data_IF_945331940092
#
_entry.id   IF_945331940092
#
_cell.length_a   1.000
_cell.length_b   1.000
_cell.length_c   1.000
_cell.angle_alpha   90.00
_cell.angle_beta   90.00
_cell.angle_gamma   90.00
#
_symmetry.space_group_name_H-M   'P 1'
#
loop_
_entity.id
_entity.type
_entity.pdbx_description
1 polymer ?
#
# COMPACT_ATOMS: atom_id res chain seq x y z
N UNK A 1 -36.67 -12.04 -46.27
CA UNK A 1 -36.02 -13.09 -45.64
C UNK A 1 -34.57 -12.75 -45.75
N UNK A 2 -33.87 -12.03 -46.78
CA UNK A 2 -32.60 -11.60 -46.70
C UNK A 2 -32.01 -10.09 -45.14
N UNK A 3 -33.07 -9.45 -45.06
CA UNK A 3 -32.97 -8.65 -44.36
C UNK A 3 -32.93 -8.88 -42.85
N UNK A 4 -33.45 -9.89 -42.84
CA UNK A 4 -33.84 -10.14 -41.47
C UNK A 4 -32.54 -11.15 -40.88
N UNK A 5 -31.92 -11.86 -42.13
CA UNK A 5 -30.34 -12.49 -41.38
C UNK A 5 -29.57 -11.58 -41.41
N UNK A 6 -29.61 -10.43 -42.64
CA UNK A 6 -28.29 -9.51 -42.06
C UNK A 6 -28.46 -9.12 -40.18
N UNK A 7 -30.19 -8.51 -40.29
CA UNK A 7 -30.25 -7.81 -39.20
C UNK A 7 -29.65 -8.91 -37.62
N UNK A 8 -30.06 -10.56 -37.62
CA UNK A 8 -29.92 -11.48 -36.89
C UNK A 8 -28.28 -11.27 -36.70
N UNK A 9 -27.40 -11.18 -37.65
CA UNK A 9 -26.03 -11.40 -37.87
C UNK A 9 -25.41 -10.06 -37.13
N UNK A 10 -25.45 -9.15 -37.82
CA UNK A 10 -25.18 -7.92 -37.16
C UNK A 10 -25.19 -7.87 -35.37
N UNK A 11 -26.88 -8.18 -35.04
CA UNK A 11 -26.86 -8.31 -33.57
C UNK A 11 -26.16 -9.28 -32.62
N UNK A 12 -25.91 -10.43 -33.05
CA UNK A 12 -24.93 -11.40 -33.23
C UNK A 12 -23.76 -11.17 -32.49
N UNK A 13 -23.49 -9.99 -33.81
CA UNK A 13 -21.84 -9.29 -33.08
C UNK A 13 -21.44 -8.50 -32.85
N UNK A 14 -22.71 -7.65 -32.09
CA UNK A 14 -22.76 -6.70 -31.28
C UNK A 14 -22.82 -7.47 -29.92
N UNK A 15 -23.77 -8.44 -29.66
CA UNK A 15 -23.88 -8.83 -28.63
C UNK A 15 -22.62 -9.78 -27.96
N UNK A 16 -22.41 -10.52 -29.08
CA UNK A 16 -20.64 -11.06 -28.87
C UNK A 16 -19.69 -9.77 -28.32
N UNK A 17 -19.46 -8.89 -29.07
CA UNK A 17 -18.64 -7.61 -28.25
C UNK A 17 -19.13 -7.10 -27.25
N UNK A 18 -19.96 -6.79 -26.38
CA UNK A 18 -20.92 -6.44 -25.61
C UNK A 18 -19.75 -7.62 -24.52
N UNK A 19 -20.33 -9.01 -24.74
CA UNK A 19 -19.91 -10.18 -23.75
C UNK A 19 -18.75 -10.24 -23.62
N UNK A 20 -17.85 -10.25 -24.38
CA UNK A 20 -16.04 -9.79 -24.42
C UNK A 20 -15.44 -9.21 -23.67
N UNK A 21 -16.39 -7.39 -24.39
CA UNK A 21 -15.73 -6.25 -23.53
C UNK A 21 -16.32 -6.19 -21.72
N UNK A 22 -17.18 -7.00 -21.68
CA UNK A 22 -18.06 -7.32 -20.12
C UNK A 22 -16.72 -8.28 -19.55
N UNK A 23 -16.08 -8.87 -19.74
CA UNK A 23 -15.35 -9.92 -19.41
C UNK A 23 -13.75 -9.52 -18.87
N UNK A 24 -13.54 -8.53 -19.76
CA UNK A 24 -11.93 -7.49 -20.00
C UNK A 24 -12.62 -7.38 -18.82
N UNK A 25 -11.60 -7.50 -18.00
CA UNK A 25 -11.46 -7.04 -16.03
C UNK A 25 -11.25 -5.56 -16.35
N UNK A 26 -11.22 -4.71 -15.38
CA UNK A 26 -11.64 -3.11 -15.60
C UNK A 26 -9.66 -2.83 -15.21
N UNK A 27 -9.47 -2.30 -15.91
CA UNK A 27 -7.76 -1.52 -15.90
C UNK A 27 -7.61 -1.72 -14.74
N UNK A 28 -6.32 -2.56 -14.07
CA UNK A 28 -5.91 -2.21 -12.96
C UNK A 28 -5.40 -1.54 -12.37
N UNK A 29 -5.56 -1.20 -10.92
CA UNK A 29 -5.01 0.28 -10.66
C UNK A 29 -3.53 0.26 -10.51
N UNK A 30 -3.38 1.76 -10.98
CA UNK A 30 -1.98 2.09 -11.16
C UNK A 30 -1.78 2.32 -9.56
N UNK A 31 -0.06 2.23 -10.04
CA UNK A 31 0.70 3.31 -8.72
C UNK A 31 0.47 4.34 -8.24
N UNK A 32 0.17 4.88 -9.64
CA UNK A 32 -0.23 6.83 -10.14
C UNK A 32 -1.41 6.93 -9.32
N UNK A 33 -2.27 6.09 -9.63
CA UNK A 33 -3.27 6.35 -9.03
C UNK A 33 -3.48 6.09 -7.82
N UNK A 34 -2.99 4.84 -6.94
CA UNK A 34 -2.84 5.53 -5.45
C UNK A 34 -2.17 6.47 -4.71
N UNK A 35 -1.23 7.13 -5.47
CA UNK A 35 -0.18 8.22 -5.31
C UNK A 35 -1.34 9.19 -5.17
N UNK A 36 -2.38 9.60 -6.41
CA UNK A 36 -3.06 10.61 -6.42
C UNK A 36 -4.23 10.40 -5.57
N UNK A 37 -5.03 9.47 -5.35
CA UNK A 37 -5.81 9.17 -4.11
C UNK A 37 -5.53 9.64 -2.62
N UNK A 38 -4.35 9.72 -2.36
CA UNK A 38 -3.34 9.49 -1.42
C UNK A 38 -2.89 11.09 -0.82
N UNK A 39 -2.81 11.74 -2.30
CA UNK A 39 -2.68 13.48 -2.78
C UNK A 39 -3.83 14.15 -1.53
N UNK A 40 -5.11 13.59 -1.80
CA UNK A 40 -6.34 14.00 -1.86
C UNK A 40 -6.59 15.25 -2.41
N UNK A 41 -7.71 16.34 -2.06
CA UNK A 41 -8.03 17.72 -1.85
C UNK A 41 -6.56 19.06 -2.45
N UNK A 42 -5.89 18.47 -1.19
CA UNK A 42 -5.03 19.68 -0.53
C UNK A 42 -3.31 19.03 -0.83
N UNK A 43 -2.45 19.72 -1.31
CA UNK A 43 -1.41 19.38 -1.66
C UNK A 43 -0.56 19.73 -0.11
N UNK A 44 -0.30 18.51 0.55
CA UNK A 44 0.88 18.83 1.87
C UNK A 44 2.65 19.20 0.83
N UNK A 45 3.09 19.66 0.31
CA UNK A 45 4.60 20.05 -0.03
C UNK A 45 5.63 19.67 1.15
N UNK A 46 6.32 18.96 0.67
CA UNK A 46 6.98 18.83 1.00
C UNK A 46 6.98 17.01 2.44
N UNK A 47 6.01 16.71 2.40
CA UNK A 47 5.24 15.43 3.57
C UNK A 47 4.99 14.08 2.75
N UNK A 48 4.82 13.23 3.04
CA UNK A 48 4.32 11.94 2.46
C UNK A 48 3.17 12.79 2.34
N UNK A 49 2.32 11.55 1.34
CA UNK A 49 1.34 11.40 1.07
C UNK A 49 0.64 10.66 2.06
N UNK A 50 1.22 9.59 2.29
CA UNK A 50 0.51 8.61 3.39
C UNK A 50 1.17 9.08 4.88
N UNK A 51 1.00 8.85 5.93
CA UNK A 51 1.67 8.39 7.03
C UNK A 51 2.48 10.27 7.17
N UNK A 52 1.82 11.15 6.72
CA UNK A 52 2.16 12.40 6.50
C UNK A 52 2.74 12.75 8.29
N UNK A 53 2.01 12.81 9.39
CA UNK A 53 2.57 13.01 10.61
C UNK A 53 3.02 12.23 11.43
N UNK A 54 4.17 12.30 11.70
CA UNK A 54 5.16 11.35 12.69
C UNK A 54 6.32 11.82 12.93
N UNK A 55 7.73 11.17 13.83
CA UNK A 55 8.53 11.65 14.38
C UNK A 55 9.40 10.72 13.92
N UNK A 56 10.63 10.90 13.82
CA UNK A 56 11.82 9.63 13.96
C UNK A 56 12.41 9.64 15.52
N UNK A 57 12.89 8.58 15.65
CA UNK A 57 13.70 7.43 16.29
C UNK A 57 14.81 6.53 16.00
N UNK A 58 15.38 6.25 16.74
CA UNK A 58 16.58 5.63 16.79
C UNK A 58 17.29 4.68 17.88
N UNK A 59 17.68 3.79 17.49
CA UNK A 59 18.73 3.11 18.79
C UNK A 59 19.16 1.85 17.65
N UNK A 60 19.63 0.75 18.48
CA UNK A 60 20.01 -0.20 18.43
C UNK A 60 18.73 -1.32 18.58
N UNK A 61 18.82 -2.63 17.55
CA UNK A 61 18.26 -4.00 17.51
C UNK A 61 19.30 -4.76 18.22
N UNK A 62 18.56 -5.24 19.21
CA UNK A 62 19.15 -6.47 20.03
C UNK A 62 18.13 -7.98 19.23
N UNK A 63 19.63 -8.59 18.28
CA UNK A 63 19.05 -9.95 18.42
C UNK A 63 19.65 -11.30 18.81
N UNK A 64 19.32 -12.01 19.50
CA UNK A 64 19.24 -12.96 20.45
C UNK A 64 20.02 -14.15 19.67
N UNK A 65 19.89 -14.19 18.18
CA UNK A 65 20.46 -15.10 17.54
C UNK A 65 19.71 -16.36 17.19
N UNK A 66 18.20 -16.63 18.11
CA UNK A 66 17.25 -17.61 17.97
C UNK A 66 16.88 -18.01 16.83
N UNK A 67 16.79 -16.83 15.68
CA UNK A 67 16.68 -17.18 14.24
C UNK A 67 17.08 -17.38 13.29
N UNK A 68 18.67 -17.44 13.96
CA UNK A 68 19.72 -17.73 12.65
C UNK A 68 19.80 -19.12 11.80
N UNK A 69 19.37 -20.42 12.90
CA UNK A 69 19.22 -21.26 11.87
C UNK A 69 17.85 -21.64 10.79
N UNK A 70 17.14 -19.93 10.58
CA UNK A 70 16.07 -20.52 9.90
C UNK A 70 16.50 -19.52 8.64
N UNK A 71 17.65 -18.43 8.89
CA UNK A 71 17.69 -17.56 7.94
C UNK A 71 18.99 -16.90 8.43
N UNK A 72 19.63 -16.33 6.81
CA UNK A 72 20.88 -16.27 6.90
C UNK A 72 21.09 -14.60 6.69
N UNK A 73 19.68 -13.84 6.93
CA UNK A 73 19.73 -12.87 7.21
C UNK A 73 20.84 -11.81 8.33
N UNK A 74 21.48 -10.92 7.83
CA UNK A 74 21.97 -10.23 9.29
C UNK A 74 22.09 -9.81 10.53
N UNK A 75 20.45 -9.22 10.39
CA UNK A 75 19.90 -9.21 11.50
C UNK A 75 18.92 -9.84 12.05
N UNK A 76 19.18 -11.25 12.32
CA UNK A 76 18.50 -12.38 12.71
C UNK A 76 19.54 -13.23 13.26
N UNK A 77 20.94 -12.96 12.93
CA UNK A 77 21.75 -13.35 13.83
C UNK A 77 22.55 -12.74 15.02
N UNK A 78 23.18 -13.51 16.24
CA UNK A 78 23.50 -13.00 17.37
C UNK A 78 24.15 -11.55 17.22
N UNK A 79 23.19 -10.42 17.61
CA UNK A 79 24.29 -8.61 17.97
C UNK A 79 23.22 -7.96 18.40
N UNK A 80 24.24 -6.81 17.60
CA UNK A 80 23.30 -5.68 18.17
C UNK A 80 23.52 -4.95 16.75
N UNK A 81 22.14 -3.66 16.26
CA UNK A 81 22.34 -3.70 14.71
C UNK A 81 21.80 -1.97 15.26
N UNK A 82 22.43 -0.83 14.53
CA UNK A 82 21.55 0.19 14.57
C UNK A 82 20.65 -0.08 13.91
N UNK A 83 19.40 1.11 13.92
CA UNK A 83 18.71 1.27 13.25
C UNK A 83 18.45 3.01 13.49
N UNK A 84 17.57 3.32 12.43
CA UNK A 84 16.93 4.62 12.29
C UNK A 84 15.21 4.20 12.27
N UNK A 85 14.27 4.57 12.58
CA UNK A 85 13.03 4.76 12.42
C UNK A 85 12.10 5.73 12.62
N UNK A 86 10.98 5.28 12.76
CA UNK A 86 9.82 6.57 12.36
C UNK A 86 8.26 6.10 13.35
N UNK A 87 8.13 6.45 13.71
CA UNK A 87 6.84 6.19 14.07
C UNK A 87 5.51 7.27 13.76
N UNK A 88 4.45 7.34 13.21
CA UNK A 88 2.93 8.05 12.69
C UNK A 88 1.80 7.39 12.63
N UNK A 89 1.17 8.49 12.31
CA UNK A 89 -0.43 7.67 11.95
C UNK A 89 -0.43 7.69 10.67
N UNK A 90 -1.73 7.92 10.32
CA UNK A 90 -2.01 7.22 8.97
C UNK A 90 -3.02 8.42 8.77
N UNK A 91 -3.01 8.69 6.94
CA UNK A 91 -3.21 10.05 6.66
C UNK A 91 -2.53 11.04 5.74
N UNK A 92 -2.91 12.10 5.35
CA UNK A 92 -2.08 12.82 4.60
C UNK A 92 -2.47 14.25 4.99
N UNK A 93 -2.60 14.32 6.13
CA UNK A 93 -2.36 15.82 6.77
C UNK A 93 -0.91 15.85 8.15
N UNK A 94 -0.41 16.22 7.57
CA UNK A 94 0.47 16.70 8.80
C UNK A 94 0.44 17.21 9.70
N UNK A 95 -0.74 17.97 10.03
CA UNK A 95 -0.95 19.08 11.42
C UNK A 95 -2.24 18.18 12.12
N UNK A 96 -2.43 16.78 11.42
CA UNK A 96 -3.26 15.82 12.48
C UNK A 96 -3.59 16.05 13.77
N UNK A 97 -4.59 15.34 14.32
CA UNK A 97 -4.67 15.69 16.07
C UNK A 97 -3.87 14.40 15.85
N UNK A 98 -3.63 13.91 17.07
CA UNK A 98 -2.62 12.20 16.97
C UNK A 98 -3.49 11.51 17.21
N UNK A 99 -5.33 11.31 17.37
CA UNK A 99 -6.51 10.49 18.08
C UNK A 99 -6.81 10.72 16.77
N UNK A 100 -6.71 11.17 15.67
CA UNK A 100 -7.97 11.32 14.96
C UNK A 100 -7.85 10.12 14.07
N UNK A 101 -6.80 9.28 13.66
CA UNK A 101 -6.23 8.32 12.89
C UNK A 101 -6.72 6.76 13.69
N UNK A 102 -6.70 6.01 13.27
CA UNK A 102 -7.09 4.66 14.24
C UNK A 102 -5.65 4.13 13.78
N UNK A 103 -5.17 4.22 12.62
CA UNK A 103 -4.14 3.44 12.54
C UNK A 103 -2.84 4.04 13.14
N UNK A 104 -1.98 3.64 13.73
CA UNK A 104 -0.41 3.98 14.53
C UNK A 104 0.42 2.94 13.61
N UNK A 105 1.68 3.80 13.08
CA UNK A 105 3.06 3.01 12.06
C UNK A 105 4.04 3.08 12.59
N UNK A 106 4.83 1.73 12.60
CA UNK A 106 6.27 1.79 13.27
C UNK A 106 7.27 1.47 11.68
N UNK A 107 7.98 2.11 11.50
CA UNK A 107 8.57 2.04 10.04
C UNK A 107 10.37 1.90 10.60
N UNK A 108 10.93 0.95 10.34
CA UNK A 108 12.52 0.71 11.18
C UNK A 108 13.77 0.66 9.16
N UNK A 109 14.65 0.94 9.75
CA UNK A 109 15.45 1.04 8.49
C UNK A 109 16.65 0.49 9.45
N UNK A 110 16.50 -0.52 9.98
CA UNK A 110 18.06 -1.17 10.30
C UNK A 110 19.28 -1.86 9.45
N UNK A 111 20.74 -1.69 10.14
CA UNK A 111 22.11 -1.39 9.31
C UNK A 111 21.58 0.30 8.50
N UNK A 112 21.31 1.53 8.52
CA UNK A 112 21.00 2.54 7.85
C UNK A 112 22.17 2.69 6.96
N UNK A 113 23.44 2.15 7.53
CA UNK A 113 24.77 2.87 6.79
C UNK A 113 25.32 1.66 6.02
N UNK A 114 24.63 0.47 5.74
CA UNK A 114 24.71 -0.71 4.67
C UNK A 114 24.17 -0.76 3.58
N UNK A 115 25.19 -1.13 2.29
CA UNK A 115 24.53 -1.48 1.38
C UNK A 115 22.90 -2.70 1.27
N UNK A 116 22.92 -3.49 2.82
CA UNK A 116 21.88 -4.31 2.78
C UNK A 116 21.33 -3.68 3.58
N UNK A 117 20.31 -2.92 3.71
CA UNK A 117 19.15 -2.56 4.54
C UNK A 117 18.33 -3.30 4.75
N UNK A 118 17.74 -3.38 6.01
CA UNK A 118 16.58 -4.09 6.48
C UNK A 118 15.96 -3.24 6.89
N UNK A 119 14.32 -3.28 5.87
CA UNK A 119 13.39 -2.36 6.01
C UNK A 119 12.29 -3.14 6.55
N UNK A 120 11.42 -2.83 7.37
CA UNK A 120 10.21 -2.78 8.15
C UNK A 120 8.94 -2.00 7.91
N UNK A 121 8.02 -1.92 7.44
CA UNK A 121 7.03 -0.91 7.36
C UNK A 121 5.55 -1.56 8.43
N UNK A 122 5.36 -1.53 9.66
CA UNK A 122 4.57 -2.26 9.87
C UNK A 122 3.35 -1.05 10.39
N UNK A 123 1.92 -1.49 10.77
CA UNK A 123 1.24 -0.50 11.13
C UNK A 123 0.38 -1.53 12.94
N UNK A 124 -0.39 -0.69 13.33
CA UNK A 124 -1.22 -1.47 14.75
C UNK A 124 -2.31 -2.74 14.34
N UNK A 125 -3.31 -2.71 12.70
CA UNK A 125 -3.97 -3.95 12.96
C UNK A 125 -2.70 -4.66 12.23
N UNK A 126 -2.99 -5.82 12.53
CA UNK A 126 -2.17 -6.86 12.53
C UNK A 126 -2.28 -7.50 10.73
N UNK A 127 -3.43 -7.01 10.34
CA UNK A 127 -3.77 -7.86 8.97
C UNK A 127 -4.59 -6.68 8.42
N UNK A 128 -4.56 -6.44 6.96
CA UNK A 128 -5.39 -5.63 5.65
C UNK A 128 -6.48 -6.44 5.98
N UNK A 129 -7.84 -5.36 6.37
CA UNK A 129 -9.13 -5.80 5.65
C UNK A 129 -9.45 -6.64 4.10
N UNK A 130 -8.53 -6.27 3.57
CA UNK A 130 -8.68 -6.79 2.09
C UNK A 130 -7.41 -7.43 1.71
N UNK A 131 -7.24 -8.00 0.65
CA UNK A 131 -6.27 -9.42 0.21
C UNK A 131 -5.99 -8.43 -1.06
N UNK A 132 -6.31 -7.76 -1.87
CA UNK A 132 -5.26 -7.21 -2.81
C UNK A 132 -5.60 -5.41 -3.34
N UNK A 133 -4.25 -5.01 -3.79
CA UNK A 133 -4.39 -3.69 -3.78
C UNK A 133 -5.44 -3.06 -4.42
N UNK A 134 -6.18 -3.45 -5.50
CA UNK A 134 -7.48 -2.97 -6.34
C UNK A 134 -8.55 -2.69 -4.72
N UNK A 135 -8.89 -3.98 -4.39
CA UNK A 135 -9.92 -3.70 -3.04
C UNK A 135 -9.60 -2.99 -1.97
N UNK A 136 -7.95 -2.49 -1.63
CA UNK A 136 -7.26 -1.43 -0.63
C UNK A 136 -7.72 -0.10 -1.38
N UNK A 137 -7.66 -0.21 -2.85
CA UNK A 137 -8.17 1.37 -3.35
C UNK A 137 -9.20 1.17 -3.40
N UNK A 138 -10.36 0.64 -3.52
CA UNK A 138 -11.76 1.18 -3.43
C UNK A 138 -11.94 0.86 -2.24
N UNK A 139 -10.97 0.50 -0.84
CA UNK A 139 -11.43 0.41 0.26
C UNK A 139 -11.05 1.50 0.76
N UNK A 140 -10.07 2.64 0.42
CA UNK A 140 -9.50 4.12 0.65
C UNK A 140 -10.64 5.33 0.03
N UNK A 141 -11.10 4.77 -0.78
CA UNK A 141 -12.28 5.39 -1.60
C UNK A 141 -13.38 5.83 -0.93
N UNK A 142 -13.98 4.35 -0.10
CA UNK A 142 -15.14 4.41 0.37
C UNK A 142 -14.86 5.01 1.44
N UNK A 143 -13.87 5.01 1.92
CA UNK A 143 -13.41 5.82 3.32
C UNK A 143 -13.06 7.30 3.23
N UNK A 144 -12.81 7.87 2.39
CA UNK A 144 -12.81 9.10 2.37
C UNK A 144 -14.00 10.17 1.96
N UNK A 145 -15.39 9.63 2.09
CA UNK A 145 -16.64 10.49 2.50
C UNK A 145 -16.76 11.28 3.81
#
# INVERSE_FOLDING_TARGET
MRYVIFAAAAGAVVAAAIYAVSFSGRAPVSAQDFVNLQQGSQLQAGFRRAHAKGFCISGEFQSSGALAAYSSAQVLQSGSYPFIGRISIAGNNPSAPDLKAPVRSLALTILPDSPQQWRTAMNTPPVLAVATPEKFYQQLLAIQN
#
